data_IF_066951983515
#
_entry.id   IF_066951983515
#
_cell.length_a   1.000
_cell.length_b   1.000
_cell.length_c   1.000
_cell.angle_alpha   90.00
_cell.angle_beta   90.00
_cell.angle_gamma   90.00
#
_symmetry.space_group_name_H-M   'P 1'
#
loop_
_entity.id
_entity.type
_entity.pdbx_description
1 polymer ?
#
# COMPACT_ATOMS: atom_id res chain seq x y z
N UNK A 1 61.80 46.37 -1.78
CA UNK A 1 61.40 47.58 -1.46
C UNK A 1 60.82 48.02 -0.29
N UNK A 2 61.05 48.24 1.37
CA UNK A 2 60.37 48.59 2.27
C UNK A 2 59.74 49.79 2.37
N UNK A 3 58.67 49.80 3.23
CA UNK A 3 58.09 50.82 3.51
C UNK A 3 56.85 50.74 4.47
N UNK A 4 57.06 50.15 5.48
CA UNK A 4 56.88 51.13 7.42
C UNK A 4 55.39 51.62 7.22
N UNK A 5 54.77 51.11 8.41
CA UNK A 5 53.75 51.57 9.27
C UNK A 5 54.32 53.16 9.73
N UNK A 6 53.31 53.55 10.12
CA UNK A 6 53.24 54.65 11.42
C UNK A 6 52.30 54.36 12.81
N UNK A 7 52.14 54.18 13.66
CA UNK A 7 52.09 53.86 15.00
C UNK A 7 50.87 54.76 15.59
N UNK A 8 49.65 54.26 16.04
CA UNK A 8 49.13 55.00 17.68
C UNK A 8 48.63 56.77 17.59
N UNK A 9 47.53 56.35 17.98
CA UNK A 9 47.30 56.72 19.53
C UNK A 9 45.94 56.46 19.62
N UNK A 10 45.78 56.12 20.80
CA UNK A 10 44.23 55.98 21.88
C UNK A 10 43.44 57.20 21.87
N UNK A 11 42.47 57.22 21.87
CA UNK A 11 41.40 57.92 22.75
C UNK A 11 40.37 57.14 23.05
N UNK A 12 40.41 57.16 24.40
CA UNK A 12 39.36 56.18 25.48
C UNK A 12 38.42 57.70 25.95
N UNK A 13 36.99 56.88 25.28
CA UNK A 13 35.66 57.39 25.77
C UNK A 13 34.89 56.73 25.66
N UNK A 14 34.62 56.53 27.14
CA UNK A 14 33.44 55.50 27.70
C UNK A 14 32.22 55.45 27.53
N UNK A 15 31.73 55.00 26.72
CA UNK A 15 30.34 54.73 26.20
C UNK A 15 29.91 53.75 27.12
N UNK A 16 29.32 54.20 28.51
CA UNK A 16 28.03 53.63 28.93
C UNK A 16 27.16 52.81 28.46
N UNK A 17 27.02 51.24 27.84
CA UNK A 17 26.00 50.64 27.24
C UNK A 17 25.31 49.87 28.14
N UNK A 18 24.18 50.48 28.59
CA UNK A 18 23.17 50.61 29.53
C UNK A 18 22.39 49.42 28.26
N UNK A 19 23.07 47.78 28.93
CA UNK A 19 22.39 46.48 28.14
C UNK A 19 20.82 46.65 28.69
N UNK A 20 19.99 46.69 27.26
CA UNK A 20 18.05 46.22 27.70
C UNK A 20 18.46 45.38 28.55
N UNK A 21 17.52 45.19 29.52
CA UNK A 21 17.18 44.19 30.32
C UNK A 21 15.98 43.76 29.73
N UNK A 22 16.29 42.35 29.24
CA UNK A 22 15.65 41.21 28.26
C UNK A 22 14.83 40.93 29.26
N UNK A 23 13.75 41.24 29.64
CA UNK A 23 12.62 40.82 30.49
C UNK A 23 12.07 39.45 29.66
N UNK A 24 12.85 39.08 30.58
CA UNK A 24 12.19 37.27 30.89
C UNK A 24 10.52 37.48 31.00
N UNK A 25 9.59 37.26 30.16
CA UNK A 25 8.29 37.09 30.28
C UNK A 25 8.78 35.61 30.40
N UNK A 26 8.65 34.80 31.30
CA UNK A 26 8.08 33.50 31.29
C UNK A 26 6.66 33.10 30.88
N UNK A 27 7.16 32.73 29.44
CA UNK A 27 6.12 31.96 28.67
C UNK A 27 5.97 30.59 29.45
N UNK A 28 4.96 30.72 30.05
CA UNK A 28 4.33 29.30 30.85
C UNK A 28 3.87 28.52 29.43
N UNK A 29 4.57 27.19 29.79
CA UNK A 29 4.88 26.16 28.21
C UNK A 29 3.36 25.88 28.11
N UNK A 30 2.50 26.67 26.74
CA UNK A 30 1.73 25.83 26.36
C UNK A 30 1.66 24.60 26.11
N UNK A 31 1.03 24.16 27.35
CA UNK A 31 0.23 22.66 26.85
C UNK A 31 -0.24 22.61 25.89
N UNK A 32 0.26 22.12 24.90
CA UNK A 32 -0.69 21.61 23.30
C UNK A 32 -1.53 20.65 24.16
N UNK A 33 -2.84 20.62 24.15
CA UNK A 33 -3.52 19.01 24.66
C UNK A 33 -3.78 19.09 23.37
N UNK A 34 -3.14 17.10 23.46
CA UNK A 34 -3.08 16.40 22.39
C UNK A 34 -4.48 16.03 21.98
N UNK A 35 -4.61 16.24 20.35
CA UNK A 35 -5.96 15.97 19.93
C UNK A 35 -6.72 14.63 19.82
N UNK A 36 -7.99 14.54 20.41
CA UNK A 36 -8.39 13.13 20.44
C UNK A 36 -7.90 12.13 19.48
N UNK A 37 -7.52 10.88 19.57
CA UNK A 37 -6.86 9.85 18.69
C UNK A 37 -7.97 9.69 17.08
N UNK A 38 -9.38 10.08 17.58
CA UNK A 38 -10.46 10.35 16.61
C UNK A 38 -9.82 11.12 15.22
N UNK A 39 -9.40 12.64 16.20
CA UNK A 39 -9.22 13.97 15.04
C UNK A 39 -8.25 13.47 14.64
N UNK A 40 -6.78 13.00 15.09
CA UNK A 40 -5.90 12.54 14.54
C UNK A 40 -5.93 11.89 13.42
N UNK A 41 -6.52 10.45 13.72
CA UNK A 41 -6.83 9.68 12.41
C UNK A 41 -7.81 10.53 11.19
N UNK A 42 -8.87 10.73 11.31
CA UNK A 42 -9.62 11.47 10.37
C UNK A 42 -8.75 12.67 9.78
N UNK A 43 -7.71 13.41 10.02
CA UNK A 43 -7.28 14.76 9.50
C UNK A 43 -5.83 13.75 8.98
N UNK A 44 -5.34 12.35 9.34
CA UNK A 44 -4.59 11.90 8.56
C UNK A 44 -4.88 10.89 7.22
N UNK A 45 -6.28 10.94 7.13
CA UNK A 45 -6.87 9.57 6.47
C UNK A 45 -7.44 10.85 5.24
N UNK A 46 -8.36 12.03 5.85
CA UNK A 46 -8.42 13.19 4.72
C UNK A 46 -6.88 13.38 3.97
N UNK A 47 -5.57 13.47 4.74
CA UNK A 47 -4.40 13.71 3.76
C UNK A 47 -4.16 12.77 2.77
N UNK A 48 -3.71 11.52 3.27
CA UNK A 48 -3.69 10.52 2.69
C UNK A 48 -4.46 10.26 1.34
N UNK A 49 -6.37 10.43 1.45
CA UNK A 49 -6.97 10.70 0.48
C UNK A 49 -6.70 11.57 -0.70
N UNK A 50 -6.82 12.92 -0.02
CA UNK A 50 -6.17 13.77 -0.75
C UNK A 50 -4.82 14.01 -1.52
N UNK A 51 -3.90 13.17 -1.08
CA UNK A 51 -2.49 12.62 -1.84
C UNK A 51 -3.07 11.88 -2.53
N UNK A 52 -3.33 10.60 -2.58
CA UNK A 52 -4.16 9.68 -3.80
C UNK A 52 -4.82 10.03 -4.75
N UNK A 53 -6.11 11.29 -4.44
CA UNK A 53 -6.43 11.61 -5.15
C UNK A 53 -5.81 12.64 -6.55
N UNK A 54 -4.43 13.37 -5.39
CA UNK A 54 -3.85 14.24 -6.32
C UNK A 54 -3.08 13.42 -7.24
N UNK A 55 -2.59 12.11 -6.90
CA UNK A 55 -2.06 11.22 -8.05
C UNK A 55 -2.93 10.39 -8.97
N UNK A 56 -3.65 11.22 -9.78
CA UNK A 56 -4.80 10.62 -10.53
C UNK A 56 -4.52 9.40 -11.72
N UNK A 57 -3.16 10.03 -12.03
CA UNK A 57 -2.72 9.22 -12.90
C UNK A 57 -2.21 7.43 -12.59
N UNK A 58 -1.55 7.43 -11.45
CA UNK A 58 -1.70 6.04 -10.57
C UNK A 58 -2.72 5.80 -10.15
N UNK A 59 -3.61 6.22 -10.29
CA UNK A 59 -5.23 6.02 -9.24
C UNK A 59 -5.98 5.71 -10.09
N UNK A 60 -6.25 6.18 -11.45
CA UNK A 60 -6.98 5.81 -12.64
C UNK A 60 -6.38 4.13 -13.52
N UNK A 61 -4.85 4.22 -13.27
CA UNK A 61 -3.97 3.23 -13.70
C UNK A 61 -4.62 1.60 -12.87
N UNK A 62 -4.61 2.29 -12.00
CA UNK A 62 -5.18 0.85 -10.58
C UNK A 62 -6.36 0.41 -11.05
N UNK A 63 -7.19 1.08 -11.62
CA UNK A 63 -8.92 1.01 -11.35
C UNK A 63 -9.22 0.17 -12.64
N UNK A 64 -8.34 0.67 -13.98
CA UNK A 64 -8.32 0.62 -15.17
C UNK A 64 -8.26 -0.76 -15.85
N UNK A 65 -6.57 -1.01 -15.63
CA UNK A 65 -6.06 -2.35 -15.97
C UNK A 65 -6.36 -3.22 -15.61
N UNK A 66 -7.05 -3.42 -14.47
CA UNK A 66 -7.72 -4.79 -14.31
C UNK A 66 -9.41 -4.77 -14.88
N UNK A 67 -9.65 -3.63 -14.90
CA UNK A 67 -11.02 -3.87 -16.29
C UNK A 67 -10.81 -3.79 -17.27
N UNK A 68 -9.64 -3.39 -18.05
CA UNK A 68 -9.39 -3.11 -19.68
C UNK A 68 -9.05 -5.29 -19.51
N UNK A 69 -8.29 -5.99 -18.74
CA UNK A 69 -8.01 -6.84 -18.83
C UNK A 69 -8.91 -7.86 -19.14
N UNK A 70 -10.57 -7.61 -17.87
CA UNK A 70 -11.51 -8.31 -18.10
C UNK A 70 -12.24 -8.03 -19.33
N UNK A 71 -12.75 -6.80 -19.88
CA UNK A 71 -13.11 -6.58 -21.27
C UNK A 71 -12.61 -7.34 -22.67
N UNK A 72 -10.99 -7.47 -22.87
CA UNK A 72 -10.48 -8.21 -23.38
C UNK A 72 -10.48 -10.09 -23.04
N UNK A 73 -10.69 -10.59 -22.04
CA UNK A 73 -11.10 -11.48 -21.82
C UNK A 73 -12.55 -12.31 -22.31
N UNK A 74 -13.29 -11.62 -23.05
CA UNK A 74 -14.42 -12.10 -23.02
C UNK A 74 -14.73 -13.64 -23.87
N UNK A 75 -13.58 -14.24 -24.61
CA UNK A 75 -13.55 -15.28 -25.25
C UNK A 75 -12.92 -16.34 -24.36
N UNK A 76 -12.14 -15.74 -22.68
CA UNK A 76 -11.80 -16.32 -21.74
C UNK A 76 -13.36 -16.48 -20.82
N UNK A 77 -14.09 -15.89 -21.02
CA UNK A 77 -15.45 -16.35 -20.20
C UNK A 77 -15.99 -17.02 -20.45
N UNK A 78 -16.27 -17.12 -22.10
CA UNK A 78 -16.91 -18.18 -22.19
C UNK A 78 -16.45 -19.34 -22.43
N UNK A 79 -15.22 -19.79 -22.14
CA UNK A 79 -14.42 -20.99 -22.25
C UNK A 79 -14.22 -21.18 -20.67
N UNK A 80 -13.70 -20.55 -19.93
CA UNK A 80 -13.27 -20.95 -17.80
C UNK A 80 -14.49 -20.06 -17.34
N UNK A 81 -15.51 -19.22 -18.03
CA UNK A 81 -16.36 -18.82 -16.76
C UNK A 81 -15.50 -17.77 -15.99
N UNK A 82 -17.35 -16.89 -15.50
CA UNK A 82 -17.27 -15.84 -15.70
C UNK A 82 -16.39 -15.42 -13.95
N UNK A 83 -16.83 -15.92 -13.07
CA UNK A 83 -15.65 -16.46 -11.79
C UNK A 83 -14.75 -16.50 -11.70
N UNK A 84 -14.19 -17.25 -12.94
CA UNK A 84 -12.53 -17.61 -13.26
C UNK A 84 -11.97 -16.17 -13.88
N UNK A 85 -12.62 -15.68 -14.82
CA UNK A 85 -12.55 -14.15 -14.99
C UNK A 85 -12.72 -12.89 -13.89
N UNK A 86 -13.53 -12.69 -13.63
CA UNK A 86 -13.78 -12.21 -12.22
C UNK A 86 -12.78 -12.34 -11.26
N UNK A 87 -12.34 -13.30 -10.38
CA UNK A 87 -11.31 -13.77 -9.37
C UNK A 87 -9.94 -13.67 -10.41
N UNK A 88 -9.69 -13.34 -11.54
CA UNK A 88 -8.28 -13.50 -11.68
C UNK A 88 -8.12 -12.01 -11.81
N UNK A 89 -8.86 -11.26 -12.94
CA UNK A 89 -9.03 -9.54 -12.99
C UNK A 89 -8.67 -9.07 -11.11
N UNK A 90 -9.78 -9.48 -10.34
CA UNK A 90 -9.26 -8.57 -8.94
C UNK A 90 -8.24 -8.92 -8.27
N UNK A 91 -7.57 -10.25 -8.31
CA UNK A 91 -6.24 -10.42 -8.03
C UNK A 91 -5.11 -10.10 -8.44
N UNK A 92 -5.44 -9.49 -9.74
CA UNK A 92 -4.16 -8.61 -10.54
C UNK A 92 -4.25 -7.29 -9.80
N UNK A 93 -5.69 -6.95 -9.33
CA UNK A 93 -6.00 -5.60 -9.29
C UNK A 93 -5.15 -5.52 -7.83
N UNK A 94 -5.37 -6.79 -6.94
CA UNK A 94 -5.02 -7.32 -5.15
C UNK A 94 -3.35 -6.41 -5.32
N UNK A 95 -2.90 -7.43 -6.20
CA UNK A 95 -1.09 -7.38 -6.42
C UNK A 95 -1.07 -6.16 -6.29
N UNK A 96 -1.95 -5.74 -7.76
CA UNK A 96 -1.26 -3.67 -7.47
C UNK A 96 -1.33 -2.72 -6.67
N UNK A 97 -2.38 -3.00 -6.51
CA UNK A 97 -2.59 -2.70 -4.53
C UNK A 97 -1.55 -2.45 -3.71
N UNK A 98 -1.38 -3.52 -3.82
CA UNK A 98 -0.23 -3.71 -2.71
C UNK A 98 0.67 -3.59 -2.69
N UNK A 99 1.35 -4.30 -4.06
CA UNK A 99 2.98 -4.06 -4.70
C UNK A 99 3.53 -2.53 -5.44
N UNK A 100 2.23 -2.65 -6.40
CA UNK A 100 2.51 -0.68 -7.32
C UNK A 100 2.23 0.46 -6.36
N UNK A 101 1.00 -0.15 -6.09
CA UNK A 101 0.10 1.43 -5.42
C UNK A 101 1.02 1.30 -3.66
N UNK A 102 0.91 0.79 -2.72
CA UNK A 102 1.11 0.66 -1.11
C UNK A 102 2.89 0.94 -1.23
N UNK A 103 3.72 -0.19 -1.70
CA UNK A 103 4.94 -0.34 -1.13
C UNK A 103 5.93 1.11 -1.94
N UNK A 104 5.29 1.48 -3.07
CA UNK A 104 6.52 2.50 -3.73
C UNK A 104 6.10 3.85 -2.78
N UNK A 105 4.31 3.61 -2.48
CA UNK A 105 4.25 5.24 -1.77
C UNK A 105 4.75 4.79 -0.38
N UNK A 106 4.87 4.09 0.73
CA UNK A 106 5.79 3.92 1.66
C UNK A 106 7.29 4.50 1.58
N UNK A 107 7.85 3.49 0.54
CA UNK A 107 9.07 3.78 0.28
C UNK A 107 9.84 5.04 -0.48
N UNK A 108 8.67 5.97 -0.81
CA UNK A 108 8.82 7.43 -0.89
C UNK A 108 8.92 8.61 -0.03
N UNK A 109 7.88 7.60 0.68
CA UNK A 109 7.70 8.86 2.00
C UNK A 109 8.68 8.90 3.39
N UNK A 110 9.31 7.55 3.06
CA UNK A 110 10.50 7.26 4.21
C UNK A 110 11.59 7.89 3.25
N UNK A 111 12.14 7.78 1.92
CA UNK A 111 13.43 8.70 1.56
C UNK A 111 12.72 10.24 1.36
N UNK A 112 11.70 11.16 1.40
CA UNK A 112 10.98 12.04 1.34
C UNK A 112 11.38 12.44 2.87
N UNK A 113 11.79 11.50 4.17
CA UNK A 113 11.66 12.13 5.92
C UNK A 113 10.38 12.34 6.34
N UNK A 114 9.11 12.22 5.06
CA UNK A 114 8.12 12.07 6.16
C UNK A 114 7.71 11.79 7.52
N UNK A 115 7.98 10.72 7.23
CA UNK A 115 7.86 9.29 8.57
C UNK A 115 8.74 10.09 10.03
N UNK A 116 10.32 10.25 9.98
CA UNK A 116 10.67 11.29 10.98
C UNK A 116 10.08 12.49 11.14
N UNK A 117 9.45 13.47 9.83
CA UNK A 117 8.73 14.33 10.41
C UNK A 117 7.48 14.29 11.58
N UNK A 118 6.70 13.40 11.22
CA UNK A 118 5.39 12.58 11.82
C UNK A 118 6.05 11.83 13.02
N UNK A 119 6.93 11.17 12.96
CA UNK A 119 6.95 10.63 14.67
C UNK A 119 8.31 11.95 15.69
N UNK A 120 8.57 13.31 15.07
CA UNK A 120 8.80 14.03 16.09
C UNK A 120 7.12 15.02 16.46
N UNK A 121 6.17 14.89 15.68
CA UNK A 121 5.06 14.83 16.28
C UNK A 121 4.43 13.94 17.39
N UNK A 122 3.64 15.13 18.22
CA UNK A 122 3.07 14.19 19.53
C UNK A 122 1.12 13.02 18.91
N UNK A 123 2.47 12.51 18.19
CA UNK A 123 1.27 10.75 17.36
C UNK A 123 1.51 10.02 18.13
N UNK A 124 0.63 8.94 17.95
CA UNK A 124 1.04 7.50 17.76
C UNK A 124 1.51 6.83 16.76
N UNK A 125 2.53 6.38 16.40
CA UNK A 125 2.78 5.91 15.36
C UNK A 125 1.66 5.20 15.04
N UNK A 126 1.42 4.34 15.36
CA UNK A 126 -0.16 3.16 14.91
C UNK A 126 -0.76 3.81 13.89
N UNK A 127 -1.31 5.43 14.38
CA UNK A 127 -2.17 6.03 13.54
C UNK A 127 -2.39 6.31 12.57
N UNK A 128 -0.60 6.89 12.09
CA UNK A 128 0.36 6.89 10.77
C UNK A 128 -0.33 5.34 9.76
N UNK A 129 0.00 4.12 10.34
CA UNK A 129 -0.20 3.16 9.41
C UNK A 129 -1.33 2.84 9.40
N UNK A 130 -2.03 3.30 10.19
CA UNK A 130 -3.90 3.05 10.52
C UNK A 130 -4.38 3.59 9.61
N UNK A 131 -4.00 5.16 8.99
CA UNK A 131 -4.42 6.02 7.96
C UNK A 131 -3.99 5.28 6.61
N UNK A 132 -3.30 4.95 6.60
CA UNK A 132 -2.79 4.32 5.14
C UNK A 132 -3.13 2.71 4.68
N UNK A 133 -3.33 2.17 5.69
CA UNK A 133 -3.97 0.80 5.40
C UNK A 133 -5.44 0.81 5.12
N UNK A 134 -6.11 2.22 6.07
CA UNK A 134 -7.41 1.83 5.43
C UNK A 134 -7.59 2.62 4.14
N UNK A 135 -6.95 3.60 3.75
CA UNK A 135 -6.87 4.23 2.26
C UNK A 135 -6.58 3.27 1.36
N UNK A 136 -5.90 2.09 1.72
CA UNK A 136 -5.34 0.91 0.67
C UNK A 136 -7.12 0.31 0.73
N UNK A 137 -7.32 -0.47 2.12
CA UNK A 137 -8.62 -1.05 1.83
C UNK A 137 -10.11 0.17 0.95
N UNK A 138 -10.18 1.07 1.37
CA UNK A 138 -10.96 1.80 0.22
C UNK A 138 -10.77 1.43 -1.46
N UNK A 139 -9.21 1.38 -1.35
CA UNK A 139 -8.91 1.53 -2.98
C UNK A 139 -9.22 -0.37 -3.50
N UNK A 140 -9.38 -1.04 -2.59
CA UNK A 140 -9.35 -2.78 -3.20
C UNK A 140 -10.83 -2.50 -3.01
N UNK A 141 -11.77 -1.90 -2.42
CA UNK A 141 -13.44 -1.79 -2.62
C UNK A 141 -13.80 -1.15 -3.52
N UNK A 142 -13.16 0.01 -4.02
CA UNK A 142 -13.24 0.66 -5.19
C UNK A 142 -13.22 0.02 -6.32
N UNK A 143 -11.68 -0.81 -6.67
CA UNK A 143 -11.29 -1.33 -7.74
C UNK A 143 -12.29 -2.53 -7.69
N UNK A 144 -12.24 -3.54 -6.82
CA UNK A 144 -13.14 -4.87 -5.98
C UNK A 144 -14.87 -4.38 -7.60
N UNK A 145 -15.70 -3.16 -6.68
CA UNK A 145 -16.64 -2.62 -7.39
C UNK A 145 -16.60 -2.61 -8.81
N UNK A 146 -15.36 -1.63 -9.58
CA UNK A 146 -15.50 -1.47 -10.75
C UNK A 146 -15.48 -2.50 -11.45
N UNK A 147 -14.35 -3.88 -11.17
CA UNK A 147 -14.50 -5.20 -11.76
C UNK A 147 -15.90 -5.72 -11.82
N UNK A 148 -16.69 -5.98 -11.12
CA UNK A 148 -18.09 -6.28 -10.54
C UNK A 148 -18.76 -5.21 -11.16
N UNK A 149 -18.90 -4.34 -11.74
CA UNK A 149 -19.53 -3.30 -12.38
C UNK A 149 -19.17 -3.52 -13.96
N UNK A 150 -18.13 -3.81 -14.13
CA UNK A 150 -17.72 -3.99 -15.63
C UNK A 150 -18.26 -5.19 -16.07
N UNK A 151 -18.01 -6.75 -15.42
CA UNK A 151 -18.04 -7.95 -15.73
C UNK A 151 -19.77 -8.02 -15.38
N UNK A 152 -20.64 -7.07 -14.48
CA UNK A 152 -22.20 -7.15 -14.97
C UNK A 152 -22.65 -6.49 -16.48
N UNK A 153 -21.79 -5.06 -16.73
CA UNK A 153 -22.48 -4.45 -17.91
C UNK A 153 -22.19 -5.01 -19.29
N UNK A 154 -20.51 -5.34 -18.91
CA UNK A 154 -19.96 -5.55 -20.40
C UNK A 154 -20.28 -6.88 -20.53
N UNK A 155 -19.86 -8.04 -20.04
CA UNK A 155 -19.75 -9.45 -19.91
C UNK A 155 -20.92 -9.72 -19.76
N UNK A 156 -22.16 -9.42 -18.60
CA UNK A 156 -23.22 -10.30 -18.49
C UNK A 156 -23.10 -11.44 -17.54
N UNK A 157 -22.24 -11.09 -16.87
CA UNK A 157 -21.83 -11.95 -15.39
C UNK A 157 -22.81 -11.66 -14.40
N UNK A 158 -24.00 -11.90 -14.05
CA UNK A 158 -24.42 -11.88 -13.04
C UNK A 158 -24.45 -12.61 -12.14
N UNK A 159 -24.04 -12.37 -10.51
CA UNK A 159 -23.58 -12.61 -9.22
C UNK A 159 -24.93 -12.63 -8.40
N UNK A 160 -25.14 -13.73 -7.40
CA UNK A 160 -26.31 -13.62 -6.23
C UNK A 160 -25.27 -12.73 -5.35
N UNK A 161 -26.60 -12.09 -4.73
CA UNK A 161 -26.52 -10.89 -3.98
C UNK A 161 -25.05 -11.30 -2.63
N UNK A 162 -25.36 -12.48 -2.23
CA UNK A 162 -24.65 -13.38 -1.09
C UNK A 162 -23.08 -13.59 -2.02
N UNK A 163 -22.96 -13.58 -3.73
CA UNK A 163 -21.81 -13.59 -3.98
C UNK A 163 -20.83 -12.19 -4.26
N UNK A 164 -21.57 -11.45 -4.44
CA UNK A 164 -21.16 -10.23 -4.18
C UNK A 164 -20.39 -9.30 -2.74
N UNK A 165 -21.18 -9.81 -2.04
CA UNK A 165 -20.67 -9.71 -0.41
C UNK A 165 -19.74 -10.84 0.24
N UNK A 166 -19.66 -11.86 0.06
CA UNK A 166 -18.59 -12.80 0.02
C UNK A 166 -17.08 -12.21 -0.84
N UNK A 167 -17.48 -12.36 -2.46
CA UNK A 167 -16.51 -11.33 -2.80
C UNK A 167 -15.76 -10.69 -2.52
N UNK A 168 -16.52 -9.02 -2.05
CA UNK A 168 -15.87 -8.12 -0.95
C UNK A 168 -15.07 -8.63 0.07
N UNK A 169 -15.48 -9.51 0.55
CA UNK A 169 -15.05 -10.13 2.42
C UNK A 169 -13.87 -10.44 1.84
N UNK A 170 -13.46 -11.46 0.24
CA UNK A 170 -12.76 -12.56 -0.06
C UNK A 170 -11.57 -11.59 -0.57
N UNK A 171 -12.14 -10.17 -1.59
CA UNK A 171 -11.17 -9.19 -1.79
C UNK A 171 -10.14 -8.75 -0.68
N UNK A 172 -10.58 -8.18 0.72
CA UNK A 172 -10.27 -7.69 1.41
C UNK A 172 -9.29 -8.48 1.99
N UNK A 173 -9.45 -9.86 2.05
CA UNK A 173 -8.50 -10.76 2.63
C UNK A 173 -7.06 -11.30 1.87
N UNK A 174 -7.67 -11.42 0.69
CA UNK A 174 -6.21 -11.42 -0.83
C UNK A 174 -5.92 -9.82 -0.70
N UNK A 175 -6.54 -9.18 -0.24
CA UNK A 175 -5.78 -7.19 -0.30
C UNK A 175 -4.65 -7.59 1.00
N UNK A 176 -4.95 -8.21 2.36
CA UNK A 176 -4.42 -8.71 3.14
C UNK A 176 -2.84 -8.61 2.74
N UNK A 177 -3.18 -10.26 2.24
CA UNK A 177 -1.83 -10.76 1.76
C UNK A 177 -0.64 -9.95 0.98
N UNK A 178 -1.22 -9.15 -0.33
CA UNK A 178 -0.40 -8.24 -1.35
C UNK A 178 -0.12 -6.82 -0.70
N UNK A 179 -1.12 -6.20 0.48
CA UNK A 179 -0.21 -5.20 1.83
C UNK A 179 0.60 -5.60 2.29
N UNK A 180 0.28 -6.72 3.28
CA UNK A 180 1.57 -7.58 3.94
C UNK A 180 2.33 -7.89 2.84
N UNK A 181 2.90 -8.22 1.74
CA UNK A 181 4.18 -8.73 0.97
C UNK A 181 4.53 -7.11 0.57
N UNK A 182 4.05 -6.19 0.02
CA UNK A 182 4.21 -4.65 -0.01
C UNK A 182 4.82 -4.19 1.41
N UNK A 183 4.24 -4.26 2.40
CA UNK A 183 4.89 -3.75 3.48
C UNK A 183 6.23 -4.51 3.91
N UNK A 184 6.70 -5.98 3.58
CA UNK A 184 7.87 -6.86 3.78
C UNK A 184 8.60 -6.11 3.06
N UNK A 185 8.55 -6.31 1.32
CA UNK A 185 9.35 -5.64 0.34
C UNK A 185 10.03 -3.90 1.06
N UNK A 186 9.16 -3.05 1.12
CA UNK A 186 9.55 -1.72 1.91
C UNK A 186 10.38 -2.25 3.73
N UNK A 187 10.16 -3.70 4.30
CA UNK A 187 11.33 -3.45 5.20
C UNK A 187 11.97 -3.91 4.76
N UNK A 188 12.04 -4.81 3.70
CA UNK A 188 13.69 -5.62 3.23
C UNK A 188 14.73 -4.40 2.88
N UNK A 189 14.08 -3.57 1.96
CA UNK A 189 14.74 -2.49 1.12
C UNK A 189 14.90 -1.53 1.38
N UNK A 190 15.54 -0.85 1.73
CA UNK A 190 16.23 0.90 2.22
C UNK A 190 15.64 1.55 0.68
N UNK A 191 16.13 1.69 -0.47
CA UNK A 191 16.03 2.60 -1.44
C UNK A 191 14.74 2.56 -2.06
N UNK A 192 14.32 3.90 -2.36
CA UNK A 192 12.69 3.50 -2.75
C UNK A 192 13.27 3.08 -4.23
N UNK A 193 13.67 3.68 -5.40
CA UNK A 193 14.11 3.06 -6.63
C UNK A 193 13.99 1.49 -6.46
N UNK A 194 14.85 1.17 -5.85
CA UNK A 194 15.07 -0.50 -5.61
C UNK A 194 13.91 -1.04 -5.38
N UNK A 195 12.85 -0.36 -4.19
CA UNK A 195 11.69 -1.06 -3.83
C UNK A 195 10.52 -0.91 -4.98
N UNK A 196 10.73 0.20 -6.00
CA UNK A 196 9.94 0.14 -7.10
C UNK A 196 10.43 -0.97 -8.08
N UNK A 197 11.26 -0.92 -8.55
CA UNK A 197 12.00 -2.32 -9.34
C UNK A 197 11.22 -3.57 -8.98
N UNK A 198 11.91 -3.45 -7.90
CA UNK A 198 11.62 -5.30 -7.36
C UNK A 198 10.37 -5.42 -7.09
N UNK A 199 9.17 -4.26 -6.30
CA UNK A 199 7.77 -4.25 -6.63
C UNK A 199 7.12 -4.60 -8.10
N UNK A 200 8.15 -4.32 -9.26
CA UNK A 200 7.40 -4.14 -10.78
C UNK A 200 7.87 -5.74 -10.80
N UNK A 201 8.95 -6.35 -10.49
CA UNK A 201 9.52 -7.43 -10.87
C UNK A 201 8.50 -8.56 -10.29
N UNK A 202 8.16 -8.47 -8.94
CA UNK A 202 7.58 -9.49 -8.38
C UNK A 202 6.31 -9.62 -9.04
N UNK A 203 5.20 -8.22 -8.86
CA UNK A 203 3.78 -8.18 -9.95
C UNK A 203 4.17 -8.75 -11.25
N UNK A 204 5.35 -8.38 -11.94
CA UNK A 204 5.34 -9.13 -13.15
C UNK A 204 5.39 -10.69 -13.32
N UNK A 205 5.91 -11.24 -12.14
CA UNK A 205 6.53 -12.68 -11.95
C UNK A 205 4.92 -13.23 -11.34
N UNK A 206 4.39 -12.65 -10.55
CA UNK A 206 2.95 -12.89 -10.12
C UNK A 206 1.70 -13.59 -10.99
N UNK A 207 1.14 -12.23 -11.82
CA UNK A 207 1.07 -12.11 -13.52
C UNK A 207 1.09 -13.66 -14.00
N UNK A 208 2.61 -13.14 -14.35
CA UNK A 208 3.28 -14.32 -15.67
C UNK A 208 3.14 -15.87 -15.11
N UNK A 209 3.63 -15.87 -13.96
CA UNK A 209 4.25 -17.19 -13.94
C UNK A 209 2.15 -17.92 -12.94
N UNK A 210 1.43 -16.68 -12.16
CA UNK A 210 0.53 -16.83 -11.86
C UNK A 210 -0.78 -17.38 -13.04
N UNK A 211 -0.80 -16.62 -14.19
CA UNK A 211 -1.68 -16.63 -14.58
C UNK A 211 -0.95 -17.85 -15.57
N UNK A 212 -0.17 -17.87 -16.34
CA UNK A 212 -0.15 -18.74 -17.29
C UNK A 212 0.57 -20.16 -16.89
N UNK A 213 0.93 -20.22 -15.55
CA UNK A 213 0.74 -21.52 -14.39
C UNK A 213 -0.66 -22.13 -14.71
N UNK A 214 -1.27 -21.59 -14.45
CA UNK A 214 -3.05 -22.01 -13.85
C UNK A 214 -3.51 -22.33 -15.04
N UNK A 215 -3.45 -22.07 -16.46
CA UNK A 215 -3.77 -22.12 -17.78
C UNK A 215 -3.45 -23.51 -17.96
N UNK A 216 -2.40 -24.21 -17.61
CA UNK A 216 -1.28 -24.99 -17.85
C UNK A 216 -0.50 -25.18 -19.13
N UNK A 217 0.15 -23.83 -18.95
CA UNK A 217 0.73 -23.69 -20.39
C UNK A 217 2.32 -24.06 -19.75
N UNK A 218 2.62 -24.00 -18.90
CA UNK A 218 3.94 -23.82 -17.96
C UNK A 218 3.99 -25.05 -17.49
N UNK A 219 3.37 -26.35 -17.71
CA UNK A 219 3.14 -27.73 -17.38
C UNK A 219 2.94 -28.15 -16.00
N UNK A 220 1.88 -29.15 -16.21
CA UNK A 220 1.45 -29.15 -14.84
C UNK A 220 1.91 -29.20 -12.91
N UNK A 221 3.36 -29.42 -13.55
CA UNK A 221 3.80 -29.00 -11.63
C UNK A 221 4.11 -27.68 -11.71
N UNK A 222 4.06 -27.06 -12.40
CA UNK A 222 4.25 -25.55 -12.06
C UNK A 222 2.62 -25.44 -11.54
N UNK A 223 1.66 -25.57 -12.29
CA UNK A 223 0.43 -25.29 -12.15
C UNK A 223 0.01 -25.81 -10.70
N UNK A 224 0.19 -26.89 -10.27
CA UNK A 224 0.41 -27.31 -9.08
C UNK A 224 1.24 -26.46 -7.59
N UNK A 225 2.31 -26.27 -7.91
CA UNK A 225 2.82 -24.94 -7.25
C UNK A 225 1.95 -23.55 -7.34
N UNK A 226 1.27 -23.50 -8.36
CA UNK A 226 1.20 -21.96 -8.43
C UNK A 226 -0.43 -22.01 -7.67
N UNK A 227 -1.14 -22.96 -7.41
CA UNK A 227 -2.47 -23.00 -6.62
C UNK A 227 -2.35 -23.08 -5.69
N UNK A 228 -0.92 -23.50 -4.83
CA UNK A 228 -1.18 -23.02 -3.71
C UNK A 228 -0.03 -21.48 -3.40
N UNK A 229 -0.12 -21.18 -4.32
CA UNK A 229 1.15 -19.78 -4.25
C UNK A 229 -0.17 -18.66 -3.69
N UNK A 230 0.24 -17.28 -3.19
CA UNK A 230 -0.40 -16.83 -3.11
C UNK A 230 -1.32 -15.82 -3.95
N UNK A 231 -1.04 -16.11 -5.39
CA UNK A 231 -1.53 -15.55 -6.31
C UNK A 231 -2.79 -16.91 -6.36
N UNK A 232 -2.38 -17.89 -6.94
CA UNK A 232 -3.20 -19.29 -6.90
C UNK A 232 -4.11 -19.20 -5.65
N UNK A 233 -4.57 -19.06 -4.35
CA UNK A 233 -5.00 -19.32 -3.23
C UNK A 233 -6.18 -18.16 -2.83
N UNK A 234 -5.52 -16.78 -3.27
CA UNK A 234 -6.29 -15.38 -3.07
C UNK A 234 -7.50 -15.48 -4.63
N UNK A 235 -6.72 -16.41 -5.19
CA UNK A 235 -7.53 -16.25 -6.31
C UNK A 235 -8.83 -17.23 -6.48
N UNK A 236 -8.63 -18.57 -5.91
CA UNK A 236 -9.23 -19.90 -5.92
C UNK A 236 -10.75 -19.55 -4.83
N UNK A 237 -10.41 -18.41 -3.57
CA UNK A 237 -11.26 -18.09 -2.51
C UNK A 237 -12.23 -16.86 -3.10
N UNK A 238 -11.77 -16.12 -3.96
CA UNK A 238 -12.29 -15.16 -4.95
C UNK A 238 -13.68 -16.06 -6.04
N UNK A 239 -13.35 -16.80 -6.46
CA UNK A 239 -14.07 -17.38 -7.39
C UNK A 239 -14.86 -18.31 -6.84
N UNK A 240 -14.42 -19.03 -6.03
CA UNK A 240 -15.50 -19.98 -5.42
C UNK A 240 -16.23 -19.29 -4.41
N UNK A 241 -16.04 -18.04 -3.83
CA UNK A 241 -17.52 -16.69 -3.05
C UNK A 241 -18.26 -16.63 -3.83
N UNK A 242 -17.70 -16.26 -5.24
CA UNK A 242 -18.93 -15.69 -6.39
C UNK A 242 -20.12 -17.03 -6.23
N UNK A 243 -20.00 -17.77 -5.74
CA UNK A 243 -21.18 -18.49 -5.86
C UNK A 243 -21.18 -19.54 -4.28
N UNK A 244 -21.64 -19.03 -3.49
CA UNK A 244 -21.59 -19.91 -2.36
C UNK A 244 -21.71 -21.11 -2.16
N UNK A 245 -22.88 -21.66 -2.75
CA UNK A 245 -22.77 -23.36 -2.84
C UNK A 245 -22.19 -24.11 -3.71
N UNK A 246 -20.72 -23.47 -4.47
CA UNK A 246 -19.63 -23.93 -4.71
C UNK A 246 -18.31 -24.00 -3.71
N UNK A 247 -18.53 -23.83 -2.57
CA UNK A 247 -17.83 -23.61 -1.51
C UNK A 247 -17.09 -24.91 -1.20
N UNK A 248 -16.14 -25.22 -1.69
CA UNK A 248 -15.74 -27.02 -1.23
C UNK A 248 -14.62 -26.77 -0.32
N UNK A 249 -14.14 -28.21 -0.16
CA UNK A 249 -13.03 -28.38 0.83
C UNK A 249 -11.73 -27.95 0.52
N UNK A 250 -11.35 -27.56 -0.51
CA UNK A 250 -10.59 -27.28 -1.56
C UNK A 250 -10.07 -25.73 -0.86
N UNK A 251 -11.55 -24.42 -1.44
CA UNK A 251 -11.89 -23.21 -1.37
C UNK A 251 -11.38 -23.18 0.31
N UNK A 252 -11.52 -23.97 1.78
CA UNK A 252 -11.42 -23.69 2.67
C UNK A 252 -10.05 -23.80 3.09
N UNK A 253 -9.19 -24.82 2.71
CA UNK A 253 -7.92 -25.07 2.71
C UNK A 253 -7.47 -23.58 2.36
N UNK A 254 -7.10 -23.61 0.95
CA UNK A 254 -6.95 -21.54 0.19
C UNK A 254 -6.91 -20.73 0.94
N UNK A 255 -7.85 -20.88 1.82
CA UNK A 255 -8.94 -19.57 2.81
C UNK A 255 -7.54 -19.97 3.85
N UNK A 256 -7.32 -20.97 4.29
CA UNK A 256 -6.75 -20.99 5.80
C UNK A 256 -4.73 -20.66 5.29
N UNK A 257 -4.61 -20.81 4.13
CA UNK A 257 -2.93 -20.85 3.37
C UNK A 257 -3.11 -19.38 3.21
N UNK A 258 -4.20 -18.86 2.77
CA UNK A 258 -4.42 -17.41 2.42
C UNK A 258 -4.13 -16.23 3.87
N UNK A 259 -5.02 -16.89 4.96
CA UNK A 259 -4.59 -16.08 6.70
C UNK A 259 -2.66 -15.96 6.58
N UNK A 260 -2.50 -17.48 6.54
CA UNK A 260 -1.35 -17.92 7.02
C UNK A 260 -0.20 -16.89 5.75
N UNK A 261 -0.37 -16.57 4.43
CA UNK A 261 0.59 -15.97 4.14
C UNK A 261 -0.46 -14.23 4.50
N UNK A 262 -0.75 -14.08 4.55
CA UNK A 262 -1.54 -12.46 5.03
C UNK A 262 -0.82 -12.41 6.46
N UNK A 263 -0.75 -13.14 7.56
CA UNK A 263 0.23 -12.83 8.53
C UNK A 263 1.30 -13.00 8.64
N UNK A 264 2.40 -13.75 7.99
CA UNK A 264 3.67 -13.87 7.90
C UNK A 264 4.26 -13.00 7.51
N UNK A 265 3.64 -12.26 5.92
CA UNK A 265 4.20 -11.32 5.64
C UNK A 265 3.43 -9.94 6.10
N UNK A 266 2.96 -9.48 7.25
CA UNK A 266 2.33 -8.52 7.55
C UNK A 266 3.20 -8.68 9.04
N UNK A 267 3.97 -9.89 9.66
CA UNK A 267 4.29 -9.99 10.69
C UNK A 267 5.94 -9.11 10.29
N UNK A 268 6.28 -10.59 9.25
CA UNK A 268 7.79 -9.78 8.54
C UNK A 268 7.75 -8.35 8.08
N UNK A 269 6.94 -7.92 7.80
CA UNK A 269 6.97 -6.21 7.25
C UNK A 269 7.17 -5.65 8.19
N UNK A 270 6.36 -5.85 9.69
CA UNK A 270 6.31 -4.78 10.97
C UNK A 270 7.78 -5.19 11.35
N UNK A 271 7.85 -5.92 11.47
CA UNK A 271 9.54 -6.56 12.31
C UNK A 271 10.75 -5.95 11.16
N UNK A 272 10.73 -6.00 9.92
CA UNK A 272 11.80 -5.46 9.67
C UNK A 272 11.79 -3.88 8.89
N UNK A 273 10.52 -3.23 9.26
CA UNK A 273 10.06 -2.12 8.93
C UNK A 273 11.16 -0.76 9.71
N UNK A 274 12.52 -0.40 9.00
CA UNK A 274 12.92 0.61 9.33
C UNK A 274 12.13 2.51 8.93
N UNK A 275 11.97 3.17 10.30
CA UNK A 275 11.42 4.35 9.62
C UNK A 275 12.13 5.27 9.52
N UNK A 276 13.99 5.05 9.18
CA UNK A 276 14.68 6.11 8.14
C UNK A 276 15.44 4.95 7.12
N UNK A 277 15.67 5.70 5.97
CA UNK A 277 16.34 5.10 5.27
C UNK A 277 17.93 5.49 5.96
N UNK A 278 18.26 6.23 6.50
CA UNK A 278 19.77 6.95 7.18
C UNK A 278 20.15 5.56 8.02
N UNK A 279 18.84 5.00 8.80
CA UNK A 279 19.31 3.89 10.00
C UNK A 279 20.33 2.61 9.20
N UNK A 280 21.19 2.55 9.70
CA UNK A 280 22.38 1.68 9.49
C UNK A 280 22.32 0.12 10.29
#
# INVERSE_FOLDING_TARGET
MQTTLPPSSAILTGHHSTSPRLNHTSSKPIMQKIPPTSTILSTLLRADLTTQWRNRKSFMLILLVPVIILLSWKGVIDKLGGGFALGSCITIGLIAIGLMGYSNSVARDRDKGIFQRLRVAPLPSWSIMMSRLLVQLLMILLMTTAVFVAGFYFDKVSLPASGYAWGYLTALMGGAVYLGLGQMIVGLIKNAETVNSTSRLVYFIFIMVGMFGELGVLGKEIGHAVQWSPYGTVKHILASSFQPGSWDISATKALIVTIGYAIIFSVLGIKWFKWSSSER
#
